data_IF_988312832014
#
_entry.id   IF_988312832014
#
_cell.length_a   1.000
_cell.length_b   1.000
_cell.length_c   1.000
_cell.angle_alpha   90.00
_cell.angle_beta   90.00
_cell.angle_gamma   90.00
#
_symmetry.space_group_name_H-M   'P 1'
#
loop_
_entity.id
_entity.type
_entity.pdbx_description
1 polymer ?
#
# COMPACT_ATOMS: atom_id res chain seq x y z
N UNK A 1 57.52 -37.45 6.21
CA UNK A 1 59.01 -37.11 5.77
C UNK A 1 58.76 -35.73 5.52
N UNK A 2 59.97 -34.92 5.85
CA UNK A 2 60.08 -33.71 5.89
C UNK A 2 60.37 -33.38 3.94
N UNK A 3 59.98 -32.30 3.87
CA UNK A 3 60.14 -31.49 2.58
C UNK A 3 61.36 -30.84 3.31
N UNK A 4 62.35 -30.72 2.32
CA UNK A 4 63.88 -29.62 2.50
C UNK A 4 63.46 -28.51 1.75
N UNK A 5 63.33 -27.34 1.93
CA UNK A 5 63.34 -26.05 1.14
C UNK A 5 64.95 -26.08 1.11
N UNK A 6 65.28 -25.49 -0.64
CA UNK A 6 66.58 -25.28 -1.03
C UNK A 6 66.08 -23.94 -0.64
N UNK A 7 67.02 -23.48 -0.13
CA UNK A 7 67.39 -21.76 -0.18
C UNK A 7 67.68 -21.21 -1.60
N UNK A 8 67.89 -22.00 -2.93
CA UNK A 8 68.28 -21.58 -3.94
C UNK A 8 67.01 -20.86 -4.44
N UNK A 9 65.80 -21.11 -4.38
CA UNK A 9 64.88 -20.99 -5.09
C UNK A 9 64.18 -19.70 -4.75
N UNK A 10 64.60 -19.26 -3.44
CA UNK A 10 63.98 -18.21 -2.97
C UNK A 10 65.13 -16.41 -3.40
N UNK A 11 66.24 -16.79 -3.83
CA UNK A 11 67.38 -15.95 -4.43
C UNK A 11 67.21 -15.78 -5.82
N UNK A 12 66.65 -16.51 -6.67
CA UNK A 12 66.29 -16.49 -8.16
C UNK A 12 65.29 -15.60 -7.94
N UNK A 13 64.25 -15.78 -7.23
CA UNK A 13 62.37 -15.03 -7.40
C UNK A 13 62.85 -13.46 -7.13
N UNK A 14 64.20 -12.95 -6.36
CA UNK A 14 63.85 -11.89 -5.63
C UNK A 14 65.01 -10.87 -7.00
N UNK A 15 65.90 -12.01 -7.68
CA UNK A 15 66.47 -11.53 -8.59
C UNK A 15 65.56 -10.69 -10.19
N UNK A 16 64.33 -11.67 -9.97
CA UNK A 16 63.61 -11.18 -11.64
C UNK A 16 63.10 -10.40 -10.75
N UNK A 17 62.42 -9.89 -9.72
CA UNK A 17 61.67 -8.83 -9.62
C UNK A 17 62.25 -7.18 -9.48
N UNK A 18 63.78 -7.40 -9.25
CA UNK A 18 64.60 -6.56 -9.26
C UNK A 18 65.00 -5.78 -10.73
N UNK A 19 65.03 -6.63 -11.80
CA UNK A 19 65.12 -6.88 -13.24
C UNK A 19 64.09 -6.61 -14.57
N UNK A 20 63.19 -6.02 -13.43
CA UNK A 20 62.02 -5.08 -14.64
C UNK A 20 61.37 -6.44 -15.37
N UNK A 21 61.01 -7.61 -15.56
CA UNK A 21 60.63 -8.34 -16.82
C UNK A 21 59.28 -8.35 -16.31
N UNK A 22 58.51 -8.34 -17.45
CA UNK A 22 56.88 -8.23 -17.61
C UNK A 22 56.81 -9.75 -17.42
N UNK A 23 55.57 -9.92 -16.32
CA UNK A 23 55.02 -11.33 -16.39
C UNK A 23 53.98 -11.76 -17.42
N UNK A 24 54.43 -13.00 -18.77
CA UNK A 24 53.28 -13.06 -19.44
C UNK A 24 52.14 -13.60 -18.37
N UNK A 25 51.05 -13.25 -18.84
CA UNK A 25 49.47 -13.37 -18.10
C UNK A 25 49.26 -14.86 -18.85
N UNK A 26 49.66 -16.09 -17.67
CA UNK A 26 49.17 -17.22 -18.01
C UNK A 26 48.14 -17.67 -18.51
N UNK A 27 47.26 -18.31 -19.27
CA UNK A 27 45.52 -19.32 -18.95
C UNK A 27 45.35 -19.98 -18.25
N UNK A 28 46.29 -20.38 -16.98
CA UNK A 28 45.78 -20.96 -15.57
C UNK A 28 45.11 -20.08 -14.53
N UNK A 29 45.11 -18.47 -14.80
CA UNK A 29 44.53 -17.91 -13.67
C UNK A 29 43.45 -17.78 -14.39
N UNK A 30 42.50 -17.73 -15.43
CA UNK A 30 40.94 -18.05 -16.00
C UNK A 30 40.60 -19.25 -15.86
N UNK A 31 41.43 -20.53 -15.69
CA UNK A 31 40.74 -21.65 -15.60
C UNK A 31 40.52 -21.98 -13.61
N UNK A 32 41.18 -21.26 -13.20
CA UNK A 32 40.80 -21.32 -11.45
C UNK A 32 39.61 -20.61 -10.81
N UNK A 33 39.50 -19.12 -11.72
CA UNK A 33 38.54 -18.48 -11.54
C UNK A 33 37.30 -18.77 -12.02
N UNK A 34 37.58 -19.57 -13.23
CA UNK A 34 35.99 -20.67 -14.14
C UNK A 34 35.85 -21.86 -13.04
N UNK A 35 36.73 -22.78 -12.55
CA UNK A 35 36.11 -23.75 -11.72
C UNK A 35 36.31 -23.00 -10.20
N UNK A 36 36.28 -21.97 -10.19
CA UNK A 36 35.40 -21.40 -8.58
C UNK A 36 33.86 -21.13 -9.02
N UNK A 37 33.58 -20.46 -10.22
CA UNK A 37 32.43 -20.02 -10.69
C UNK A 37 31.48 -21.61 -10.89
N UNK A 38 32.16 -22.66 -11.56
CA UNK A 38 31.63 -24.25 -11.85
C UNK A 38 31.58 -24.85 -10.45
N UNK A 39 32.31 -25.10 -9.31
CA UNK A 39 31.85 -25.01 -7.53
C UNK A 39 30.84 -24.83 -7.44
N UNK A 40 30.73 -23.11 -7.37
CA UNK A 40 29.54 -22.72 -6.83
C UNK A 40 28.19 -22.78 -7.44
N UNK A 41 28.27 -23.03 -8.91
CA UNK A 41 27.25 -23.79 -9.77
C UNK A 41 26.64 -24.82 -9.49
N UNK A 42 27.56 -25.99 -8.68
CA UNK A 42 27.21 -27.72 -8.61
C UNK A 42 26.50 -27.90 -7.49
N UNK A 43 26.58 -27.07 -6.58
CA UNK A 43 25.93 -27.50 -4.82
C UNK A 43 24.57 -27.69 -4.71
N UNK A 44 24.30 -28.53 -4.95
CA UNK A 44 23.11 -29.84 -5.13
C UNK A 44 21.78 -29.54 -3.88
N UNK A 45 21.67 -27.96 -3.43
CA UNK A 45 20.75 -26.93 -3.16
C UNK A 45 19.68 -26.29 -3.51
N UNK A 46 20.39 -25.48 -4.51
CA UNK A 46 19.52 -24.23 -5.23
C UNK A 46 18.37 -24.71 -5.80
N UNK A 47 17.56 -23.77 -5.68
CA UNK A 47 16.05 -23.52 -6.16
C UNK A 47 17.00 -22.55 -7.59
N UNK A 48 15.86 -22.96 -8.18
CA UNK A 48 16.50 -21.94 -9.05
C UNK A 48 16.67 -20.36 -9.17
N UNK A 49 17.86 -19.88 -8.64
CA UNK A 49 17.93 -17.98 -8.68
C UNK A 49 18.31 -17.90 -10.26
N UNK A 50 16.75 -17.40 -10.81
CA UNK A 50 17.59 -16.38 -11.98
C UNK A 50 18.76 -15.81 -11.55
N UNK A 51 19.65 -16.50 -12.34
CA UNK A 51 21.26 -15.38 -12.27
C UNK A 51 20.63 -13.80 -12.59
N UNK A 52 20.11 -12.61 -11.93
CA UNK A 52 20.06 -11.83 -12.06
C UNK A 52 21.78 -11.52 -12.44
N UNK A 53 22.02 -10.86 -13.13
CA UNK A 53 22.92 -10.14 -14.26
C UNK A 53 23.74 -9.59 -12.90
N UNK A 54 24.64 -10.20 -12.18
CA UNK A 54 25.16 -9.63 -11.39
C UNK A 54 26.45 -8.13 -11.97
N UNK A 55 25.73 -7.34 -11.42
CA UNK A 55 26.38 -5.72 -11.75
C UNK A 55 28.46 -6.02 -10.88
N UNK A 56 29.21 -5.90 -12.10
CA UNK A 56 30.70 -5.67 -11.49
C UNK A 56 30.75 -5.11 -10.18
N UNK A 57 29.33 -3.96 -10.31
CA UNK A 57 29.99 -3.02 -9.71
C UNK A 57 29.57 -4.18 -8.09
N UNK A 58 28.48 -4.50 -7.58
CA UNK A 58 27.90 -5.46 -6.74
C UNK A 58 29.17 -6.07 -6.34
N UNK A 59 29.52 -7.34 -7.38
CA UNK A 59 30.63 -7.74 -6.69
C UNK A 59 32.01 -7.18 -6.56
N UNK A 60 32.19 -5.97 -6.63
CA UNK A 60 33.60 -5.25 -6.28
C UNK A 60 33.15 -4.92 -5.11
N UNK A 61 31.93 -4.64 -4.36
CA UNK A 61 31.55 -4.10 -3.07
C UNK A 61 31.41 -5.10 -2.28
N UNK A 62 30.62 -6.23 -2.43
CA UNK A 62 30.58 -7.75 -1.70
C UNK A 62 32.23 -8.11 -1.35
N UNK A 63 33.13 -8.07 -2.39
CA UNK A 63 34.49 -8.94 -1.82
C UNK A 63 35.07 -7.46 -1.41
N UNK A 64 34.98 -6.61 -1.66
CA UNK A 64 35.75 -5.81 -1.01
C UNK A 64 35.50 -5.01 0.96
N UNK A 65 33.77 -5.75 0.84
CA UNK A 65 33.59 -5.79 2.17
C UNK A 65 34.29 -6.89 2.87
N UNK A 66 34.56 -7.89 2.42
CA UNK A 66 36.03 -8.95 3.51
C UNK A 66 36.95 -8.65 3.53
N UNK A 67 37.71 -7.48 2.50
CA UNK A 67 38.88 -6.15 3.10
C UNK A 67 38.74 -5.46 4.13
N UNK A 68 37.71 -4.68 4.37
CA UNK A 68 37.45 -3.50 4.69
C UNK A 68 36.51 -3.68 5.58
N UNK A 69 36.49 -3.23 6.68
CA UNK A 69 35.34 -3.14 7.90
C UNK A 69 34.67 -2.04 7.45
N UNK A 70 34.69 -1.01 6.80
CA UNK A 70 33.67 0.06 6.44
C UNK A 70 33.62 -0.02 5.30
N UNK A 71 32.41 0.24 5.19
CA UNK A 71 31.74 -0.43 3.39
C UNK A 71 30.52 0.67 2.97
N UNK A 72 30.92 1.44 2.49
CA UNK A 72 29.68 2.64 1.70
C UNK A 72 28.70 1.71 0.48
N UNK A 73 27.27 1.96 1.07
CA UNK A 73 25.96 1.46 0.39
C UNK A 73 26.03 2.48 -0.82
N UNK A 74 25.96 2.19 -1.96
CA UNK A 74 24.60 2.98 -2.57
C UNK A 74 23.42 2.49 -2.97
N UNK A 75 22.18 3.66 -2.29
CA UNK A 75 20.78 2.98 -2.59
C UNK A 75 20.75 2.50 -3.75
N UNK A 76 21.04 3.14 -4.92
CA UNK A 76 20.53 3.00 -6.45
C UNK A 76 20.90 1.50 -7.02
N UNK A 77 22.07 0.79 -6.14
CA UNK A 77 22.37 -0.34 -6.17
C UNK A 77 22.43 -1.54 -5.46
N UNK A 78 21.33 -1.03 -4.42
CA UNK A 78 21.59 -1.78 -3.37
C UNK A 78 20.70 -2.99 -3.14
N UNK A 79 20.01 -3.36 -4.08
CA UNK A 79 19.32 -4.16 -4.52
C UNK A 79 19.96 -5.35 -5.35
N UNK A 80 21.01 -4.54 -5.97
CA UNK A 80 22.23 -5.60 -6.45
C UNK A 80 22.76 -6.49 -5.94
N UNK A 81 23.49 -5.38 -4.86
CA UNK A 81 24.31 -6.09 -3.80
C UNK A 81 23.70 -6.69 -2.84
N UNK A 82 22.60 -6.34 -2.31
CA UNK A 82 21.50 -7.03 -1.63
C UNK A 82 21.79 -9.08 -1.99
N UNK A 83 21.39 -9.05 -3.61
CA UNK A 83 21.27 -10.19 -4.40
C UNK A 83 22.76 -10.78 -4.51
N UNK A 84 23.68 -10.14 -4.01
CA UNK A 84 25.41 -10.65 -4.78
C UNK A 84 25.21 -11.23 -2.87
N UNK A 85 25.43 -10.33 -2.01
CA UNK A 85 25.59 -10.61 -0.58
C UNK A 85 25.13 -11.78 0.24
N UNK A 86 23.13 -12.01 -0.41
CA UNK A 86 22.73 -13.21 -0.54
C UNK A 86 23.62 -14.65 -0.88
N UNK A 87 24.09 -14.49 -1.88
CA UNK A 87 24.44 -15.27 -3.04
C UNK A 87 26.03 -16.13 -2.60
N UNK A 88 26.21 -14.69 -2.18
CA UNK A 88 27.55 -15.37 -0.99
C UNK A 88 27.26 -15.81 0.48
N UNK A 89 26.26 -15.35 1.41
CA UNK A 89 25.88 -15.98 2.24
C UNK A 89 27.05 -14.82 3.79
N UNK A 90 26.64 -13.73 3.01
CA UNK A 90 27.51 -12.53 3.81
C UNK A 90 26.15 -11.93 4.47
N UNK A 91 25.64 -12.63 5.69
CA UNK A 91 25.00 -12.42 6.61
C UNK A 91 25.26 -10.57 7.38
N UNK A 92 26.31 -10.37 7.59
CA UNK A 92 26.49 -8.87 8.29
C UNK A 92 26.33 -7.95 7.12
N UNK A 93 26.56 -8.42 6.02
CA UNK A 93 26.34 -6.85 5.15
C UNK A 93 24.95 -7.30 4.46
N UNK A 94 24.18 -8.19 4.74
CA UNK A 94 22.79 -8.49 4.37
C UNK A 94 21.93 -7.44 5.35
N UNK A 95 22.26 -7.59 6.43
CA UNK A 95 21.80 -6.84 7.51
C UNK A 95 22.03 -5.19 7.00
N UNK A 96 22.90 -5.16 7.22
CA UNK A 96 23.57 -3.53 6.85
C UNK A 96 22.79 -3.07 5.61
N UNK A 97 22.60 -4.34 4.71
CA UNK A 97 21.77 -3.32 3.14
C UNK A 97 20.19 -3.49 4.03
N UNK A 98 19.56 -4.12 4.28
CA UNK A 98 18.14 -4.08 5.04
C UNK A 98 18.23 -2.56 6.07
N UNK A 99 19.25 -2.57 6.57
CA UNK A 99 19.15 -1.32 7.43
C UNK A 99 19.03 0.18 6.17
N UNK A 100 20.00 0.47 5.33
CA UNK A 100 20.36 1.71 4.33
C UNK A 100 18.75 1.42 3.39
N UNK A 101 18.38 -0.09 3.25
CA UNK A 101 16.48 -0.06 2.67
C UNK A 101 15.97 0.80 3.62
N UNK A 102 15.97 0.11 4.80
CA UNK A 102 14.91 0.77 5.19
C UNK A 102 15.09 2.44 5.52
N UNK A 103 16.06 3.34 5.81
CA UNK A 103 16.19 4.08 5.60
C UNK A 103 16.46 5.49 4.45
N UNK A 104 16.03 4.68 3.26
CA UNK A 104 16.28 5.19 1.96
C UNK A 104 15.32 5.08 0.80
N UNK A 105 13.86 4.72 1.62
CA UNK A 105 12.50 3.88 1.40
C UNK A 105 12.40 5.40 0.49
N UNK A 106 12.04 5.41 -0.86
CA UNK A 106 11.50 6.59 -1.24
C UNK A 106 10.65 6.68 -2.54
N UNK A 107 9.51 7.07 -3.61
CA UNK A 107 8.37 6.58 -4.59
C UNK A 107 9.08 5.93 -5.54
N UNK A 108 10.83 6.14 -6.10
CA UNK A 108 11.46 5.77 -7.13
C UNK A 108 11.67 4.30 -6.44
N UNK A 109 12.41 3.76 -4.82
CA UNK A 109 13.58 2.86 -4.70
C UNK A 109 11.90 1.82 -4.24
N UNK A 110 10.79 2.55 -3.41
CA UNK A 110 9.82 1.59 -2.68
C UNK A 110 8.98 0.33 -3.72
N UNK A 111 9.06 0.50 -4.81
CA UNK A 111 8.78 -1.00 -5.23
C UNK A 111 9.51 -1.77 -5.31
N UNK A 112 11.17 -1.58 -6.35
CA UNK A 112 12.41 -2.44 -5.80
C UNK A 112 12.74 -3.12 -5.03
N UNK A 113 12.52 -2.25 -3.47
CA UNK A 113 12.95 -2.91 -2.50
C UNK A 113 11.59 -3.53 -1.54
N UNK A 114 10.42 -3.30 -2.28
CA UNK A 114 9.22 -4.67 -1.78
C UNK A 114 9.47 -5.92 -2.53
N UNK A 115 9.77 -5.44 -3.62
CA UNK A 115 10.15 -6.91 -4.88
C UNK A 115 11.54 -7.47 -4.28
N UNK A 116 12.10 -6.99 -4.17
CA UNK A 116 13.55 -7.50 -3.20
C UNK A 116 13.24 -8.20 -1.93
N UNK A 117 12.54 -7.50 -1.34
CA UNK A 117 12.28 -8.56 0.46
C UNK A 117 11.05 -8.99 0.16
N UNK A 118 10.50 -9.31 -1.04
CA UNK A 118 9.31 -10.52 -1.15
C UNK A 118 10.21 -11.68 -2.06
N UNK A 119 11.45 -11.57 -2.89
CA UNK A 119 11.90 -12.60 -3.20
C UNK A 119 13.37 -13.06 -1.72
N UNK A 120 13.95 -11.88 -0.99
CA UNK A 120 14.62 -12.71 -0.77
C UNK A 120 14.19 -12.90 1.09
N UNK A 121 13.21 -12.86 0.93
CA UNK A 121 12.37 -13.37 2.71
C UNK A 121 12.26 -12.40 3.69
N UNK A 122 12.60 -11.16 3.74
CA UNK A 122 12.66 -10.19 4.17
C UNK A 122 11.63 -9.53 4.78
N UNK A 123 11.05 -10.21 5.95
CA UNK A 123 9.29 -9.94 6.38
C UNK A 123 9.42 -8.43 6.60
N UNK A 124 10.57 -8.17 7.91
CA UNK A 124 10.49 -6.32 8.12
C UNK A 124 10.44 -5.34 7.49
N UNK A 125 11.25 -5.75 6.23
CA UNK A 125 11.23 -4.64 5.00
C UNK A 125 10.15 -4.60 3.80
N UNK A 126 9.63 -5.61 3.85
CA UNK A 126 8.42 -6.39 3.18
C UNK A 126 7.12 -5.52 4.00
N UNK A 127 7.18 -5.54 5.07
CA UNK A 127 6.10 -4.40 6.06
C UNK A 127 6.19 -3.38 6.13
N UNK A 128 7.58 -2.83 6.30
CA UNK A 128 7.52 -1.19 6.31
C UNK A 128 7.12 -0.83 5.27
N UNK A 129 7.80 -1.44 3.62
CA UNK A 129 7.37 -1.10 2.71
C UNK A 129 5.75 -0.82 2.01
N UNK A 130 5.68 -1.71 2.52
CA UNK A 130 3.63 -2.29 2.41
C UNK A 130 3.11 -0.90 3.19
N UNK A 131 3.54 -0.78 4.05
CA UNK A 131 2.91 -0.01 5.13
C UNK A 131 3.18 1.50 4.38
N UNK A 132 4.42 1.54 4.20
CA UNK A 132 4.51 3.09 2.99
C UNK A 132 3.45 3.16 2.01
N UNK A 133 3.13 2.03 0.93
CA UNK A 133 2.00 2.00 -0.08
C UNK A 133 0.90 2.90 0.69
N UNK A 134 0.43 2.27 1.66
CA UNK A 134 -0.56 1.57 2.34
C UNK A 134 -1.09 3.73 2.87
N UNK A 135 0.20 4.41 2.65
CA UNK A 135 0.04 6.16 2.97
C UNK A 135 0.18 6.78 1.65
N UNK A 136 0.95 6.23 1.30
CA UNK A 136 1.35 7.14 -0.31
C UNK A 136 1.13 6.74 -1.37
N UNK A 137 -0.09 5.69 -1.28
CA UNK A 137 -0.97 5.45 -2.78
C UNK A 137 -1.91 6.93 -3.44
N UNK A 138 -2.53 6.83 -2.42
CA UNK A 138 -3.64 8.00 -2.55
C UNK A 138 -3.04 9.42 -2.19
N UNK A 139 -1.88 9.88 -1.41
CA UNK A 139 -1.41 11.06 -1.09
C UNK A 139 0.01 11.42 -2.47
N UNK A 140 0.12 10.14 -2.87
CA UNK A 140 1.29 10.79 -3.83
C UNK A 140 0.78 10.38 -5.17
N UNK A 141 1.20 9.15 -5.34
CA UNK A 141 0.83 8.43 -6.90
C UNK A 141 -0.52 9.46 -7.46
N UNK A 142 -1.85 9.60 -6.66
CA UNK A 142 -2.81 10.10 -7.50
C UNK A 142 -2.40 11.71 -8.06
N UNK A 143 -1.54 12.33 -7.42
CA UNK A 143 -1.00 13.53 -7.81
C UNK A 143 0.08 13.77 -8.63
N UNK A 144 0.90 12.99 -8.56
CA UNK A 144 2.78 13.02 -9.26
C UNK A 144 2.31 12.07 -10.59
N UNK A 145 3.67 11.41 -10.83
CA UNK A 145 3.81 11.04 -13.12
C UNK A 145 3.33 9.90 -12.78
N UNK A 146 2.72 9.89 -14.03
CA UNK A 146 1.79 8.45 -14.64
C UNK A 146 3.23 7.40 -14.61
N UNK A 147 3.99 7.31 -14.78
CA UNK A 147 5.20 6.15 -14.75
C UNK A 147 5.13 5.53 -13.56
N UNK A 148 5.27 6.34 -12.72
CA UNK A 148 5.07 5.39 -11.25
C UNK A 148 4.35 4.59 -11.18
N UNK A 149 2.65 5.37 -11.19
CA UNK A 149 1.99 4.60 -10.68
C UNK A 149 1.58 2.97 -12.12
N UNK A 150 2.06 3.36 -13.19
CA UNK A 150 2.22 2.16 -13.91
C UNK A 150 3.11 1.11 -13.73
N UNK A 151 4.05 1.16 -12.82
CA UNK A 151 5.13 0.08 -12.42
C UNK A 151 3.97 -0.50 -11.36
N UNK A 152 3.49 -0.18 -10.58
CA UNK A 152 3.16 -1.29 -9.54
C UNK A 152 2.33 -2.16 -9.94
N UNK A 153 2.28 -3.74 -9.90
CA UNK A 153 2.10 -4.92 -9.94
C UNK A 153 0.19 -4.89 -9.62
N UNK A 154 -0.88 -5.66 -10.61
CA UNK A 154 -1.54 -6.03 -10.11
C UNK A 154 -1.52 -6.10 -8.69
N UNK A 155 -1.15 -8.06 -8.64
CA UNK A 155 -1.00 -8.37 -6.95
C UNK A 155 -1.05 -7.79 -6.08
N UNK A 156 0.04 -6.34 -5.84
CA UNK A 156 0.39 -5.70 -4.84
C UNK A 156 -0.64 -4.66 -4.95
N UNK A 157 -1.12 -3.95 -6.15
CA UNK A 157 -2.69 -2.78 -6.22
C UNK A 157 -3.56 -3.83 -5.16
N UNK A 158 -4.30 -5.14 -5.86
CA UNK A 158 -5.08 -5.90 -4.96
C UNK A 158 -5.12 -5.80 -3.47
N UNK A 159 -3.66 -6.66 -2.86
CA UNK A 159 -3.67 -6.23 -1.32
C UNK A 159 -3.61 -4.85 -0.87
N UNK A 160 -3.24 -4.08 -1.44
CA UNK A 160 -3.51 -2.29 -1.04
C UNK A 160 -4.95 -1.66 -0.61
N UNK A 161 -5.60 -2.14 -1.81
CA UNK A 161 -7.07 -1.75 -1.89
C UNK A 161 -7.81 -2.83 -1.42
N UNK A 162 -7.58 -4.15 -0.90
CA UNK A 162 -7.96 -4.99 0.23
C UNK A 162 -8.00 -4.54 1.45
N UNK A 163 -7.10 -3.62 2.03
CA UNK A 163 -6.40 -3.22 3.26
C UNK A 163 -7.18 -2.57 3.94
N UNK A 164 -7.30 -2.56 5.24
CA UNK A 164 -8.29 -1.72 5.93
C UNK A 164 -7.50 -0.32 6.14
N UNK A 165 -6.60 -0.55 6.42
CA UNK A 165 -5.28 0.53 6.65
C UNK A 165 -5.13 1.27 6.17
N UNK A 166 -5.63 1.12 4.48
CA UNK A 166 -5.46 2.22 2.96
C UNK A 166 -5.92 3.68 3.81
N UNK A 167 -4.98 4.10 3.54
CA UNK A 167 -5.39 5.98 3.74
C UNK A 167 -5.47 6.56 2.20
N UNK A 168 -7.37 6.50 2.46
CA UNK A 168 -8.37 7.17 1.45
C UNK A 168 -8.28 8.42 1.26
N UNK A 169 -7.94 8.86 0.73
CA UNK A 169 -8.32 10.67 0.83
C UNK A 169 -10.04 10.70 0.26
N UNK A 170 -10.39 11.95 1.45
CA UNK A 170 -12.01 12.32 0.80
C UNK A 170 -13.00 11.19 1.12
N UNK A 171 -13.18 9.57 0.32
CA UNK A 171 -14.38 8.51 0.47
C UNK A 171 -13.43 7.82 -0.74
N UNK A 172 -14.29 6.16 -0.46
CA UNK A 172 -14.13 5.58 -1.06
C UNK A 172 -14.00 5.36 -2.73
N UNK A 173 -14.89 6.42 -2.90
CA UNK A 173 -15.15 7.18 -4.62
C UNK A 173 -13.48 6.98 -4.95
N UNK A 174 -12.88 7.80 -4.51
CA UNK A 174 -11.51 8.50 -5.11
C UNK A 174 -10.72 7.46 -5.63
N UNK A 175 -10.84 6.18 -4.33
CA UNK A 175 -9.83 4.80 -4.53
C UNK A 175 -10.34 4.61 -6.47
N UNK A 176 -11.91 4.33 -6.36
CA UNK A 176 -12.44 3.80 -7.77
C UNK A 176 -11.53 4.91 -8.92
N UNK A 177 -11.35 5.86 -8.61
CA UNK A 177 -11.27 6.99 -9.92
C UNK A 177 -9.75 6.86 -9.95
N UNK A 178 -8.93 6.69 -9.12
CA UNK A 178 -7.60 6.41 -9.03
C UNK A 178 -7.23 5.12 -10.11
N UNK A 179 -8.22 3.91 -9.97
CA UNK A 179 -8.14 2.71 -9.92
C UNK A 179 -8.78 2.54 -11.62
N UNK A 180 -9.78 3.48 -12.13
CA UNK A 180 -10.22 3.60 -13.55
C UNK A 180 -8.51 4.05 -14.64
N UNK A 181 -8.13 5.49 -13.36
CA UNK A 181 -6.81 6.00 -13.89
C UNK A 181 -5.70 4.94 -14.53
N UNK A 182 -5.42 3.86 -13.06
CA UNK A 182 -4.58 3.50 -13.31
C UNK A 182 -4.64 2.04 -14.17
N UNK A 183 -6.24 1.52 -14.56
CA UNK A 183 -6.45 0.36 -15.69
C UNK A 183 -6.24 1.24 -16.99
N UNK A 184 -6.31 2.41 -17.17
CA UNK A 184 -6.36 3.19 -18.72
C UNK A 184 -5.79 3.40 -19.21
N UNK A 185 -3.89 3.44 -17.61
CA UNK A 185 -2.87 3.66 -18.36
C UNK A 185 -1.81 2.10 -18.71
N UNK A 186 -2.87 1.49 -17.94
CA UNK A 186 -2.34 -0.43 -18.44
C UNK A 186 -2.58 -0.59 -19.77
N UNK A 187 -3.79 -0.44 -20.20
CA UNK A 187 -4.40 -0.53 -21.24
C UNK A 187 -4.19 0.08 -22.42
N UNK A 188 -3.60 1.52 -22.57
CA UNK A 188 -3.04 2.56 -23.60
C UNK A 188 -1.27 2.78 -23.19
N UNK A 189 -0.55 1.69 -23.63
CA UNK A 189 1.02 1.86 -22.88
C UNK A 189 1.64 3.35 -23.82
N UNK A 190 0.79 3.65 -25.05
CA UNK A 190 1.93 4.70 -26.32
C UNK A 190 1.82 6.10 -25.15
N UNK A 191 0.45 6.48 -24.82
CA UNK A 191 1.05 7.64 -24.37
C UNK A 191 1.98 8.05 -23.20
N UNK A 192 3.03 7.72 -23.43
CA UNK A 192 3.62 7.60 -22.24
C UNK A 192 4.43 8.60 -22.06
N UNK A 193 4.28 9.86 -22.50
CA UNK A 193 4.76 11.21 -21.94
C UNK A 193 3.56 12.25 -21.19
N UNK A 194 2.63 12.12 -21.72
CA UNK A 194 1.44 13.90 -21.33
C UNK A 194 0.64 12.49 -20.16
N UNK A 195 0.25 12.90 -18.88
CA UNK A 195 -0.58 12.21 -18.19
C UNK A 195 -2.05 12.24 -18.81
N UNK A 196 -2.66 11.15 -18.77
CA UNK A 196 -3.94 11.21 -19.70
C UNK A 196 -4.85 12.53 -18.72
N UNK A 197 -5.81 12.88 -19.42
CA UNK A 197 -6.41 13.94 -18.68
C UNK A 197 -7.79 13.16 -18.03
N UNK A 198 -8.51 13.61 -16.83
CA UNK A 198 -9.67 13.14 -16.68
C UNK A 198 -10.77 12.94 -17.42
N UNK A 199 -11.05 14.11 -18.74
CA UNK A 199 -11.55 13.97 -19.76
C UNK A 199 -12.06 13.15 -20.39
N UNK A 200 -10.18 12.38 -21.15
CA UNK A 200 -10.00 11.41 -22.15
C UNK A 200 -10.53 10.04 -21.33
N UNK A 201 -10.31 10.07 -20.02
CA UNK A 201 -10.30 8.32 -19.24
C UNK A 201 -11.80 8.12 -19.08
N UNK A 202 -12.57 9.41 -18.82
CA UNK A 202 -14.32 9.70 -18.65
C UNK A 202 -14.27 8.96 -20.10
N UNK A 203 -14.51 9.76 -20.75
CA UNK A 203 -14.47 9.43 -22.52
C UNK A 203 -13.99 8.36 -22.89
N UNK A 204 -13.02 7.53 -22.60
CA UNK A 204 -12.86 6.13 -23.08
C UNK A 204 -13.97 5.54 -22.11
N UNK A 205 -14.26 5.21 -21.20
CA UNK A 205 -14.93 4.10 -20.52
C UNK A 205 -16.48 4.20 -21.07
N UNK A 206 -17.06 6.19 -20.86
CA UNK A 206 -18.15 6.23 -21.34
C UNK A 206 -18.37 6.18 -22.85
N UNK A 207 -17.54 5.89 -23.64
CA UNK A 207 -17.72 5.44 -24.94
C UNK A 207 -18.00 4.44 -25.50
N UNK A 208 -17.25 2.96 -24.35
CA UNK A 208 -17.95 1.66 -24.69
C UNK A 208 -19.24 1.65 -24.66
N UNK A 209 -19.78 1.47 -26.05
CA UNK A 209 -21.33 1.14 -26.06
C UNK A 209 -21.78 -0.51 -25.79
N UNK A 210 -20.14 -1.55 -25.78
CA UNK A 210 -20.42 -2.69 -25.14
C UNK A 210 -21.24 -3.17 -24.26
N UNK A 211 -22.14 -3.90 -24.70
CA UNK A 211 -23.46 -4.70 -23.10
C UNK A 211 -22.86 -4.84 -22.48
N UNK A 212 -21.43 -5.54 -22.34
CA UNK A 212 -20.45 -6.11 -21.26
C UNK A 212 -19.79 -5.12 -20.52
N UNK A 213 -19.80 -5.20 -19.30
CA UNK A 213 -18.95 -4.53 -18.01
C UNK A 213 -17.56 -4.93 -18.48
N UNK A 214 -16.63 -3.86 -18.33
CA UNK A 214 -15.15 -3.79 -18.76
C UNK A 214 -14.66 -5.16 -17.92
N UNK A 215 -14.95 -5.39 -16.78
CA UNK A 215 -13.71 -6.14 -15.58
C UNK A 215 -14.58 -7.47 -16.32
N UNK A 216 -15.70 -7.81 -17.28
CA UNK A 216 -16.34 -9.39 -17.70
C UNK A 216 -15.08 -9.75 -19.12
N UNK A 217 -14.88 -8.44 -19.70
CA UNK A 217 -13.97 -8.53 -20.82
C UNK A 217 -12.46 -9.06 -20.91
N UNK A 218 -12.05 -10.04 -21.81
CA UNK A 218 -10.68 -10.59 -21.87
C UNK A 218 -9.57 -9.70 -21.10
N UNK A 219 -9.43 -8.26 -21.92
CA UNK A 219 -8.54 -7.55 -20.87
C UNK A 219 -9.08 -6.87 -19.73
N UNK A 220 -10.28 -6.58 -19.26
CA UNK A 220 -10.62 -6.98 -17.74
C UNK A 220 -10.23 -7.68 -16.63
N UNK A 221 -10.44 -8.48 -17.30
CA UNK A 221 -10.37 -9.91 -16.01
C UNK A 221 -9.32 -10.24 -15.28
N UNK A 222 -7.87 -9.95 -15.53
CA UNK A 222 -6.91 -9.48 -15.15
C UNK A 222 -7.07 -8.47 -13.94
N UNK A 223 -7.41 -7.32 -13.84
CA UNK A 223 -8.31 -6.19 -12.90
C UNK A 223 -9.10 -6.67 -12.24
N UNK A 224 -9.88 -8.10 -11.74
CA UNK A 224 -11.27 -8.42 -11.41
C UNK A 224 -10.84 -8.63 -9.96
N UNK A 225 -9.71 -9.28 -9.39
CA UNK A 225 -8.86 -8.94 -7.60
C UNK A 225 -8.75 -7.77 -7.24
N UNK A 226 -8.67 -6.69 -8.26
CA UNK A 226 -8.07 -5.51 -7.83
C UNK A 226 -9.38 -4.48 -6.99
N UNK A 227 -10.73 -4.68 -8.54
CA UNK A 227 -12.19 -3.89 -7.78
C UNK A 227 -12.75 -4.89 -6.35
N UNK A 228 -12.20 -6.14 -6.31
CA UNK A 228 -13.19 -6.67 -5.39
C UNK A 228 -12.79 -6.55 -3.80
N UNK A 229 -11.41 -5.86 -3.80
CA UNK A 229 -11.06 -4.83 -2.52
C UNK A 229 -11.71 -3.47 -2.50
N UNK A 230 -12.82 -3.12 -3.36
CA UNK A 230 -13.30 -2.04 -3.14
C UNK A 230 -14.27 -1.98 -2.72
N UNK A 231 -14.67 -1.62 -1.12
CA UNK A 231 -16.10 -1.38 -0.51
C UNK A 231 -17.25 -0.90 -1.33
N UNK A 232 -18.02 -1.69 -2.20
CA UNK A 232 -18.84 -1.20 -2.89
C UNK A 232 -20.21 -0.46 -1.86
N UNK A 233 -20.11 -1.22 -1.34
CA UNK A 233 -21.35 -0.31 -0.26
C UNK A 233 -21.13 0.74 0.17
N UNK A 234 -19.66 1.55 0.18
CA UNK A 234 -19.53 2.47 0.72
C UNK A 234 -19.24 3.87 -0.61
N UNK A 235 -18.80 3.04 -1.70
CA UNK A 235 -18.64 3.78 -3.04
C UNK A 235 -19.93 4.52 -3.69
N UNK A 236 -21.32 3.52 -3.68
CA UNK A 236 -22.69 4.16 -3.68
C UNK A 236 -23.09 5.06 -3.18
N UNK A 237 -22.37 5.72 -1.92
CA UNK A 237 -23.16 6.67 -0.72
C UNK A 237 -23.28 7.93 -1.43
N UNK A 238 -23.25 8.49 -2.60
CA UNK A 238 -23.83 9.21 -3.24
C UNK A 238 -24.15 9.64 -4.69
N UNK A 239 -25.24 10.34 -4.94
CA UNK A 239 -25.81 10.21 -5.91
C UNK A 239 -25.03 10.37 -7.14
N UNK A 240 -24.38 11.37 -7.78
CA UNK A 240 -23.37 12.08 -8.65
C UNK A 240 -22.45 10.16 -9.03
N UNK A 241 -22.01 10.16 -7.93
CA UNK A 241 -21.20 8.66 -7.56
C UNK A 241 -21.61 7.54 -8.09
N UNK A 242 -22.80 7.22 -7.93
CA UNK A 242 -23.65 5.99 -8.43
C UNK A 242 -23.39 6.02 -9.85
N UNK A 243 -24.13 7.50 -10.18
CA UNK A 243 -24.34 7.83 -11.82
C UNK A 243 -23.33 7.52 -12.82
N UNK A 244 -22.06 8.18 -12.05
CA UNK A 244 -20.73 8.08 -12.79
C UNK A 244 -20.30 6.44 -12.45
N UNK A 245 -20.23 5.84 -11.62
CA UNK A 245 -19.89 4.36 -11.56
C UNK A 245 -20.95 3.76 -12.58
N UNK A 246 -22.36 3.88 -12.73
CA UNK A 246 -23.04 3.05 -13.95
C UNK A 246 -22.88 3.99 -15.08
N UNK A 247 -22.36 4.87 -15.62
CA UNK A 247 -21.86 5.63 -16.81
C UNK A 247 -20.69 4.79 -17.38
N UNK A 248 -19.93 4.78 -16.76
CA UNK A 248 -18.74 4.20 -16.56
C UNK A 248 -18.58 2.53 -17.27
N UNK A 249 -19.70 1.86 -16.97
CA UNK A 249 -20.00 0.29 -17.02
C UNK A 249 -18.19 -0.41 -16.70
N UNK A 250 -17.73 -0.21 -15.84
CA UNK A 250 -17.04 -0.63 -15.53
C UNK A 250 -17.08 -2.00 -14.50
N UNK A 251 -17.90 -1.73 -13.68
CA UNK A 251 -18.26 -2.75 -12.46
C UNK A 251 -19.34 -3.21 -12.93
N UNK A 252 -20.03 -4.65 -12.99
CA UNK A 252 -20.93 -5.07 -13.43
C UNK A 252 -21.89 -5.27 -12.34
N UNK A 253 -23.15 -4.98 -13.23
CA UNK A 253 -24.50 -4.42 -12.67
C UNK A 253 -24.98 -5.90 -11.48
N UNK A 254 -24.17 -7.17 -11.53
CA UNK A 254 -24.75 -8.28 -10.86
C UNK A 254 -23.49 -7.99 -9.13
N UNK A 255 -22.70 -7.40 -9.31
CA UNK A 255 -22.19 -6.86 -7.84
C UNK A 255 -22.62 -5.62 -7.26
N UNK A 256 -23.51 -4.76 -8.01
CA UNK A 256 -23.83 -3.39 -7.71
C UNK A 256 -25.37 -3.72 -6.78
N UNK A 257 -26.09 -4.59 -7.84
CA UNK A 257 -27.29 -4.70 -7.11
C UNK A 257 -27.64 -5.65 -5.97
N UNK A 258 -27.09 -6.51 -5.27
CA UNK A 258 -27.08 -6.90 -4.37
C UNK A 258 -27.04 -5.96 -2.75
N UNK A 259 -26.09 -5.21 -3.53
CA UNK A 259 -25.56 -3.88 -2.40
C UNK A 259 -26.97 -3.19 -2.40
N UNK A 260 -27.19 -2.69 -3.39
CA UNK A 260 -28.47 -1.55 -3.27
C UNK A 260 -29.22 -1.62 -2.37
N UNK A 261 -29.94 -3.09 -3.02
CA UNK A 261 -30.67 -4.22 -1.74
C UNK A 261 -30.67 -3.89 -0.23
N UNK A 262 -29.33 -4.64 0.13
CA UNK A 262 -28.74 -4.80 1.43
C UNK A 262 -28.57 -2.93 1.75
N UNK A 263 -28.35 -1.95 1.00
CA UNK A 263 -28.56 -0.48 1.53
C UNK A 263 -29.94 -0.27 2.00
N UNK A 264 -30.97 -0.66 0.95
CA UNK A 264 -32.26 0.03 1.07
C UNK A 264 -33.13 -1.08 2.44
N UNK A 265 -32.25 -2.26 2.50
CA UNK A 265 -32.58 -3.04 4.13
C UNK A 265 -32.35 -2.46 4.95
N UNK A 266 -30.96 -1.55 5.22
CA UNK A 266 -30.61 -0.81 6.26
C UNK A 266 -31.04 0.48 6.41
N UNK A 267 -31.75 1.30 4.95
CA UNK A 267 -32.47 2.35 5.54
C UNK A 267 -33.94 2.25 5.99
N UNK A 268 -34.40 0.80 5.68
CA UNK A 268 -36.02 0.87 6.37
C UNK A 268 -35.49 0.11 7.89
N UNK A 269 -34.25 -0.56 8.37
CA UNK A 269 -33.66 -0.97 9.53
C UNK A 269 -34.08 0.12 10.56
N UNK A 270 -32.96 1.14 10.04
CA UNK A 270 -32.72 2.33 10.28
C UNK A 270 -33.96 3.28 10.90
N UNK A 271 -34.77 3.48 10.12
CA UNK A 271 -35.83 4.26 9.91
C UNK A 271 -37.36 3.47 10.82
N UNK A 272 -36.91 2.16 11.06
CA UNK A 272 -37.92 1.73 11.69
C UNK A 272 -37.14 1.90 13.35
N UNK A 273 -36.35 2.25 13.61
CA UNK A 273 -35.28 2.26 14.77
C UNK A 273 -34.99 0.93 15.41
N UNK A 274 -35.03 -0.34 14.42
CA UNK A 274 -34.68 -1.32 14.83
C UNK A 274 -32.79 -1.33 14.74
N UNK A 275 -31.87 -0.75 14.02
CA UNK A 275 -30.65 -0.30 14.33
C UNK A 275 -30.77 0.88 14.62
N UNK A 276 -29.87 1.01 15.81
CA UNK A 276 -29.86 2.68 16.41
C UNK A 276 -27.29 2.35 16.25
N UNK A 277 -27.33 1.82 15.45
CA UNK A 277 -25.49 1.46 14.96
C UNK A 277 -25.12 0.93 15.77
N UNK A 278 -23.69 0.24 15.48
CA UNK A 278 -22.84 -0.57 15.71
C UNK A 278 -22.34 -0.40 17.64
N UNK A 279 -23.21 -0.93 18.68
CA UNK A 279 -22.56 -1.08 19.67
C UNK A 279 -22.06 -2.49 20.00
N UNK A 280 -22.28 -3.65 19.07
CA UNK A 280 -21.76 -5.19 19.40
C UNK A 280 -20.76 -5.46 18.29
N UNK A 281 -20.46 -4.95 17.52
CA UNK A 281 -19.34 -5.17 16.22
C UNK A 281 -18.00 -5.50 17.06
N UNK A 282 -17.48 -6.68 16.31
CA UNK A 282 -15.71 -7.28 16.79
C UNK A 282 -15.51 -6.56 15.17
N UNK A 283 -13.94 -6.13 16.00
CA UNK A 283 -12.60 -5.62 15.36
C UNK A 283 -12.46 -6.13 14.27
N UNK A 284 -12.52 -7.51 13.89
CA UNK A 284 -12.20 -7.73 12.20
C UNK A 284 -13.36 -7.46 11.83
N UNK A 285 -14.93 -7.50 11.35
CA UNK A 285 -15.68 -7.21 10.94
C UNK A 285 -16.15 -5.37 10.79
N UNK A 286 -15.49 -4.78 11.86
CA UNK A 286 -15.38 -3.26 11.18
C UNK A 286 -14.25 -2.78 10.66
N UNK A 287 -13.42 -3.26 10.77
CA UNK A 287 -12.22 -3.04 9.63
C UNK A 287 -12.40 -3.73 8.20
N UNK A 288 -13.55 -4.66 8.18
CA UNK A 288 -13.33 -5.08 6.91
C UNK A 288 -14.84 -3.96 6.01
N UNK A 289 -15.27 -3.94 7.10
CA UNK A 289 -16.65 -3.05 6.66
C UNK A 289 -16.70 -1.90 6.59
N UNK A 290 -15.90 -0.94 7.40
CA UNK A 290 -16.12 0.21 7.81
C UNK A 290 -15.98 1.36 6.26
N UNK A 291 -16.71 2.43 6.30
CA UNK A 291 -16.19 3.46 5.26
C UNK A 291 -14.84 3.75 5.77
N UNK A 292 -14.18 3.94 4.62
CA UNK A 292 -12.70 4.52 4.99
C UNK A 292 -12.84 5.93 4.09
N UNK A 293 -12.03 6.99 4.52
CA UNK A 293 -12.39 8.10 4.46
C UNK A 293 -11.35 8.75 4.80
N UNK A 294 -10.78 10.37 4.47
CA UNK A 294 -9.42 10.77 5.10
C UNK A 294 -9.23 12.44 4.64
N UNK A 295 -8.29 13.18 5.03
CA UNK A 295 -7.97 14.27 4.53
C UNK A 295 -6.64 14.63 5.07
N UNK A 296 -6.18 15.64 4.52
CA UNK A 296 -4.67 16.47 4.60
C UNK A 296 -5.30 17.64 5.26
N UNK A 297 -4.09 17.87 5.79
CA UNK A 297 -4.27 19.08 7.10
C UNK A 297 -3.17 19.87 7.05
N UNK A 298 -3.14 21.09 5.96
CA UNK A 298 -1.85 21.95 5.41
C UNK A 298 -1.13 22.72 6.65
N UNK A 299 -1.91 23.27 7.61
CA UNK A 299 -1.76 24.03 8.54
C UNK A 299 -1.96 23.58 10.02
N UNK A 300 -1.56 24.35 10.76
CA UNK A 300 -2.03 24.41 12.05
C UNK A 300 -3.12 25.17 12.60
N UNK A 301 -4.29 25.14 12.22
CA UNK A 301 -5.32 26.28 12.69
C UNK A 301 -6.51 25.01 13.07
N UNK A 302 -7.50 25.70 13.64
CA UNK A 302 -8.78 25.20 13.88
C UNK A 302 -9.52 24.36 12.91
N UNK A 303 -9.51 23.04 12.18
CA UNK A 303 -10.33 22.60 10.92
C UNK A 303 -11.75 22.30 11.33
N UNK A 304 -12.56 22.51 9.94
CA UNK A 304 -13.72 21.62 10.70
C UNK A 304 -14.16 21.10 9.45
N UNK A 305 -14.76 19.61 9.14
CA UNK A 305 -14.95 19.14 7.86
C UNK A 305 -16.16 18.40 8.13
N UNK A 306 -16.85 17.54 7.12
CA UNK A 306 -17.66 16.49 6.87
C UNK A 306 -17.31 15.49 5.82
N UNK A 307 -17.57 14.56 5.75
CA UNK A 307 -17.39 13.65 4.67
C UNK A 307 -18.30 13.69 3.98
N UNK A 308 -19.01 13.86 3.08
CA UNK A 308 -20.08 13.64 2.19
C UNK A 308 -20.76 12.16 2.14
N UNK A 309 -21.95 12.48 1.67
CA UNK A 309 -22.30 10.76 1.51
C UNK A 309 -23.76 10.54 2.42
N UNK A 310 -24.39 9.74 1.89
CA UNK A 310 -25.43 9.58 2.64
C UNK A 310 -25.30 7.93 3.92
N UNK A 311 -25.49 8.86 5.03
CA UNK A 311 -24.96 8.15 6.16
C UNK A 311 -26.23 7.83 7.04
N UNK A 312 -27.34 7.58 6.50
CA UNK A 312 -28.76 7.16 7.12
C UNK A 312 -29.30 7.91 7.94
N UNK A 313 -28.76 9.69 7.62
CA UNK A 313 -29.54 10.55 8.61
C UNK A 313 -28.10 11.19 9.88
N UNK A 314 -27.39 10.25 9.58
CA UNK A 314 -26.11 10.81 10.03
C UNK A 314 -25.30 11.50 10.07
N UNK A 315 -25.59 12.85 10.33
CA UNK A 315 -24.28 14.37 9.67
C UNK A 315 -23.49 14.17 10.99
N UNK A 316 -21.89 13.81 10.77
CA UNK A 316 -20.52 13.80 11.43
C UNK A 316 -20.07 15.11 11.04
N UNK A 317 -19.60 15.93 12.00
CA UNK A 317 -18.67 17.08 11.82
C UNK A 317 -17.12 16.58 12.90
N UNK A 318 -15.80 16.11 11.68
CA UNK A 318 -14.93 16.31 12.67
C UNK A 318 -14.29 17.37 12.68
N UNK A 319 -13.16 17.54 13.84
CA UNK A 319 -13.08 19.01 14.22
C UNK A 319 -11.51 18.70 14.55
N UNK A 320 -10.61 19.25 14.64
CA UNK A 320 -9.85 19.78 14.80
C UNK A 320 -8.96 21.16 15.86
N UNK A 321 -8.32 21.24 16.67
CA UNK A 321 -7.89 22.49 17.03
C UNK A 321 -6.71 22.57 17.25
N UNK A 322 -5.40 21.44 16.30
CA UNK A 322 -4.35 21.40 16.73
C UNK A 322 -3.93 20.55 17.84
N UNK A 323 -4.67 20.03 18.79
CA UNK A 323 -4.37 19.66 20.24
C UNK A 323 -4.87 18.59 20.46
N UNK A 324 -6.27 18.19 19.57
CA UNK A 324 -7.12 17.13 19.99
C UNK A 324 -7.89 17.34 18.63
N UNK A 325 -8.56 15.99 18.50
CA UNK A 325 -9.43 15.41 17.22
C UNK A 325 -10.90 14.99 17.94
N UNK A 326 -12.05 15.59 17.75
CA UNK A 326 -12.90 15.47 18.00
C UNK A 326 -14.42 15.27 16.92
N UNK A 327 -15.51 14.40 17.30
CA UNK A 327 -16.43 14.05 16.32
C UNK A 327 -17.43 14.60 16.83
N UNK A 328 -18.39 15.44 16.23
CA UNK A 328 -19.93 15.68 16.65
C UNK A 328 -20.86 15.79 15.66
N UNK A 329 -21.79 15.29 16.26
CA UNK A 329 -23.48 14.00 15.60
C UNK A 329 -24.27 16.22 15.44
N UNK A 330 -23.87 16.81 14.07
CA UNK A 330 -24.53 17.45 13.54
C UNK A 330 -25.91 17.35 13.77
N UNK A 331 -26.29 18.43 14.31
CA UNK A 331 -27.86 18.88 14.05
C UNK A 331 -28.53 20.06 13.30
N UNK A 332 -28.86 20.31 12.48
CA UNK A 332 -29.30 21.37 11.64
C UNK A 332 -31.11 21.36 11.34
N UNK A 333 -31.80 22.35 12.19
CA UNK A 333 -32.75 22.25 12.37
C UNK A 333 -33.72 22.46 10.66
N UNK A 334 -33.01 23.27 9.79
CA UNK A 334 -33.21 23.88 8.95
C UNK A 334 -33.44 22.15 8.00
N UNK A 335 -33.08 21.29 8.20
CA UNK A 335 -32.78 19.95 7.05
C UNK A 335 -33.42 19.02 8.37
N UNK A 336 -34.25 18.95 9.29
CA UNK A 336 -34.23 17.96 10.64
C UNK A 336 -35.06 16.25 9.67
N UNK A 337 -35.56 16.86 8.59
CA UNK A 337 -36.11 15.37 7.72
C UNK A 337 -35.43 14.56 6.91
N UNK A 338 -34.20 15.50 6.80
CA UNK A 338 -32.91 14.25 6.21
C UNK A 338 -32.14 13.98 7.39
N UNK A 339 -32.31 14.18 8.50
CA UNK A 339 -31.62 13.86 9.59
C UNK A 339 -32.01 12.81 10.33
N UNK A 340 -31.70 11.48 10.75
CA UNK A 340 -32.33 11.10 11.84
C UNK A 340 -33.17 11.17 13.06
N UNK A 341 -34.13 10.69 13.12
CA UNK A 341 -34.84 11.35 14.17
C UNK A 341 -35.05 10.43 15.53
N UNK A 342 -33.96 9.65 15.57
CA UNK A 342 -33.12 8.77 16.69
C UNK A 342 -32.98 9.71 17.60
N UNK A 343 -32.89 9.90 18.86
CA UNK A 343 -32.47 10.67 19.79
C UNK A 343 -30.91 10.46 19.97
N UNK A 344 -30.34 9.05 20.03
CA UNK A 344 -28.59 9.09 20.13
C UNK A 344 -28.83 7.87 18.95
N UNK A 345 -27.82 7.58 18.23
CA UNK A 345 -27.25 6.48 17.22
C UNK A 345 -25.88 6.65 17.75
N UNK A 346 -25.54 5.22 17.91
CA UNK A 346 -24.40 4.51 17.87
C UNK A 346 -23.64 4.52 16.82
N UNK A 347 -22.05 5.18 16.62
CA UNK A 347 -20.79 4.63 15.50
C UNK A 347 -19.87 4.09 16.14
N UNK A 348 -19.12 3.42 15.46
CA UNK A 348 -18.00 2.78 15.46
C UNK A 348 -16.51 3.71 15.04
N UNK A 349 -15.88 4.16 15.27
CA UNK A 349 -14.95 4.83 14.60
C UNK A 349 -13.52 4.89 14.91
N UNK A 350 -12.53 4.70 14.41
CA UNK A 350 -10.97 4.49 14.17
C UNK A 350 -10.63 5.71 13.62
N UNK A 351 -9.94 6.28 14.08
CA UNK A 351 -8.84 7.25 13.35
C UNK A 351 -7.43 7.13 13.63
N UNK A 352 -6.60 7.25 12.31
CA UNK A 352 -5.09 7.02 12.06
C UNK A 352 -4.66 8.84 11.56
N UNK A 353 -3.46 9.22 12.85
CA UNK A 353 -3.04 10.47 12.26
C UNK A 353 -1.17 10.27 11.98
N UNK A 354 -0.93 10.58 10.88
CA UNK A 354 0.22 10.57 10.34
C UNK A 354 1.05 11.68 9.82
N UNK A 355 2.89 11.81 9.81
CA UNK A 355 2.98 12.54 9.49
C UNK A 355 4.42 12.21 8.46
N UNK A 356 4.28 12.76 7.92
CA UNK A 356 5.72 12.16 6.14
C UNK A 356 6.74 13.26 6.55
N UNK A 357 8.32 12.64 6.16
CA UNK A 357 9.17 13.45 5.95
C UNK A 357 9.35 13.95 4.43
N UNK A 358 10.03 14.58 4.12
CA UNK A 358 10.71 14.76 2.82
C UNK A 358 10.59 13.54 1.82
N UNK A 359 11.03 12.54 1.83
CA UNK A 359 11.27 11.04 1.47
C UNK A 359 9.65 10.71 1.58
N UNK A 360 8.83 10.96 1.76
CA UNK A 360 7.33 10.17 2.24
C UNK A 360 7.44 9.45 3.12
N UNK A 361 8.35 9.31 3.63
CA UNK A 361 7.96 8.14 4.92
C UNK A 361 7.93 8.06 6.70
N UNK A 362 6.99 7.68 7.02
CA UNK A 362 6.10 8.15 7.87
C UNK A 362 6.76 8.31 9.57
N UNK A 363 7.05 9.22 10.03
CA UNK A 363 7.97 10.04 10.99
C UNK A 363 7.12 9.75 12.11
N UNK A 364 5.89 9.85 12.08
CA UNK A 364 4.83 10.22 13.49
C UNK A 364 4.22 9.24 13.11
N UNK A 365 3.09 8.70 13.90
CA UNK A 365 2.04 7.61 13.56
C UNK A 365 0.97 7.68 14.74
N UNK A 366 0.01 8.06 14.93
CA UNK A 366 -0.85 7.94 16.38
C UNK A 366 -2.09 7.33 15.88
N UNK A 367 -2.26 6.36 16.57
CA UNK A 367 -3.65 5.39 16.03
C UNK A 367 -4.67 5.19 16.98
N UNK A 368 -5.90 5.77 16.86
CA UNK A 368 -6.90 5.75 18.41
C UNK A 368 -7.39 4.04 18.39
N UNK A 369 -7.67 3.63 19.31
CA UNK A 369 -8.36 2.53 18.92
C UNK A 369 -9.96 2.37 18.74
N UNK A 370 -11.10 1.26 18.38
CA UNK A 370 -11.72 1.52 17.96
C UNK A 370 -12.61 1.91 18.86
N UNK A 371 -13.39 2.67 18.85
CA UNK A 371 -14.06 3.45 19.79
C UNK A 371 -15.67 3.48 19.38
N UNK A 372 -16.63 3.01 19.90
CA UNK A 372 -17.77 2.91 19.99
C UNK A 372 -18.25 4.14 20.60
N UNK A 373 -19.32 4.64 19.76
CA UNK A 373 -19.68 5.82 20.41
C UNK A 373 -20.76 6.26 20.29
N UNK A 374 -22.02 6.63 21.39
CA UNK A 374 -23.13 7.00 21.24
C UNK A 374 -23.04 8.75 21.26
N UNK A 375 -23.85 8.95 20.11
CA UNK A 375 -24.02 10.91 19.72
C UNK A 375 -25.21 10.89 19.58
N UNK A 376 -25.60 11.46 20.93
CA UNK A 376 -26.83 12.53 20.84
C UNK A 376 -26.57 13.59 20.13
N UNK A 377 -28.12 14.50 19.63
CA UNK A 377 -28.03 15.66 18.68
C UNK A 377 -27.18 16.19 19.29
N UNK A 378 -26.15 17.11 18.47
CA UNK A 378 -25.46 18.12 19.02
C UNK A 378 -23.96 17.96 19.76
N UNK A 379 -24.11 16.32 20.46
CA UNK A 379 -22.92 16.08 21.15
C UNK A 379 -21.73 15.62 20.34
N UNK A 380 -20.55 16.34 21.58
CA UNK A 380 -19.29 16.16 20.46
C UNK A 380 -18.55 15.49 21.52
N UNK A 381 -18.14 14.80 21.13
CA UNK A 381 -16.55 13.38 21.64
C UNK A 381 -15.00 13.68 21.06
N UNK A 382 -14.20 14.03 21.95
CA UNK A 382 -13.05 13.70 21.37
C UNK A 382 -12.93 12.48 21.33
N UNK A 383 -12.23 12.37 20.28
CA UNK A 383 -11.68 11.05 19.81
C UNK A 383 -10.28 10.43 20.65
N UNK A 384 -9.22 11.61 20.20
CA UNK A 384 -7.39 11.50 20.46
C UNK A 384 -7.14 13.11 21.17
N UNK A 385 -6.22 12.89 21.65
CA UNK A 385 -5.02 14.06 21.74
C UNK A 385 -3.88 14.04 21.23
N UNK A 386 -3.73 14.84 20.58
CA UNK A 386 -2.37 15.28 19.35
C UNK A 386 -0.99 15.47 19.88
N UNK A 387 0.05 15.19 19.65
CA UNK A 387 1.15 15.46 20.63
C UNK A 387 1.41 16.59 20.04
N UNK A 388 2.21 17.28 21.33
CA UNK A 388 2.84 19.05 21.43
C UNK A 388 3.73 19.00 20.21
N UNK A 389 4.03 20.36 19.18
CA UNK A 389 4.67 20.46 18.91
C UNK A 389 4.40 19.88 17.13
N UNK A 390 3.75 19.13 16.58
CA UNK A 390 3.50 18.48 15.18
C UNK A 390 3.44 19.69 14.38
N UNK A 391 4.80 19.59 13.00
CA UNK A 391 4.52 19.44 12.04
C UNK A 391 3.92 19.41 11.15
N UNK A 392 3.73 20.27 10.48
CA UNK A 392 2.25 20.25 9.26
C UNK A 392 3.22 19.75 8.27
N UNK A 393 2.59 19.32 6.71
CA UNK A 393 1.23 19.13 7.03
C UNK A 393 1.07 17.43 7.56
N UNK A 394 -0.47 17.51 8.45
CA UNK A 394 -0.60 16.28 9.06
C UNK A 394 -1.85 15.37 8.18
N UNK A 395 -1.45 13.60 8.13
CA UNK A 395 -2.63 13.06 7.17
C UNK A 395 -3.40 12.45 7.99
N UNK A 396 -4.71 12.51 8.11
CA UNK A 396 -5.68 12.06 8.62
C UNK A 396 -6.29 10.63 7.66
N UNK A 397 -6.18 9.07 8.60
CA UNK A 397 -7.68 8.47 7.99
C UNK A 397 -8.00 8.06 8.74
N UNK A 398 -9.78 7.82 9.00
CA UNK A 398 -10.47 7.34 9.42
C UNK A 398 -11.56 6.19 8.84
N UNK A 399 -11.57 5.08 9.65
CA UNK A 399 -12.59 4.29 9.42
C UNK A 399 -14.16 4.54 10.20
N UNK A 400 -15.07 4.67 9.91
CA UNK A 400 -16.27 5.09 10.33
C UNK A 400 -17.12 3.70 9.66
N UNK A 401 -18.06 2.82 10.84
CA UNK A 401 -18.83 2.39 10.48
C UNK A 401 -20.40 2.96 11.32
N UNK A 402 -21.32 3.58 10.29
CA UNK A 402 -23.11 3.87 11.10
C UNK A 402 -23.81 3.23 11.43
N UNK A 403 -23.90 1.74 10.81
CA UNK A 403 -24.80 1.01 10.89
C UNK A 403 -24.36 -0.42 11.54
N UNK A 404 -25.59 -0.97 11.83
CA UNK A 404 -25.14 -2.46 12.41
C UNK A 404 -25.24 -3.82 11.01
N UNK A 405 -24.07 -4.37 11.00
CA UNK A 405 -23.61 -5.11 10.00
C UNK A 405 -25.23 -5.87 9.86
N UNK A 406 -25.53 -7.16 8.87
CA UNK A 406 -26.82 -7.48 8.82
C UNK A 406 -26.39 -9.11 9.70
N UNK A 407 -26.40 -9.62 10.75
CA UNK A 407 -25.93 -10.96 11.05
C UNK A 407 -26.76 -12.04 10.91
N UNK A 408 -27.97 -11.55 9.99
CA UNK A 408 -28.55 -12.57 9.61
C UNK A 408 -27.88 -13.81 7.89
N UNK A 409 -27.13 -12.59 7.36
CA UNK A 409 -26.14 -13.72 6.46
C UNK A 409 -25.39 -14.21 6.84
N UNK A 410 -24.63 -14.27 8.01
CA UNK A 410 -23.59 -14.97 8.24
C UNK A 410 -23.96 -16.66 8.87
N UNK A 411 -25.09 -16.36 9.33
CA UNK A 411 -25.75 -17.94 9.43
C UNK A 411 -26.72 -18.63 8.10
N UNK A 412 -26.39 -18.16 7.11
CA UNK A 412 -27.17 -18.71 5.43
C UNK A 412 -25.76 -19.35 5.11
N UNK A 413 -24.74 -18.80 5.22
CA UNK A 413 -23.34 -19.90 5.14
C UNK A 413 -23.53 -21.29 5.56
N UNK A 414 -23.37 -21.00 6.64
CA UNK A 414 -23.45 -21.51 7.62
C UNK A 414 -24.86 -23.42 7.74
N UNK A 415 -26.24 -22.46 7.27
CA UNK A 415 -26.95 -23.71 6.81
C UNK A 415 -26.85 -23.95 5.78
N UNK A 416 -26.22 -23.65 4.45
CA UNK A 416 -26.08 -24.20 3.69
C UNK A 416 -24.95 -25.17 3.68
N UNK A 417 -23.83 -25.65 4.51
CA UNK A 417 -23.03 -26.55 4.66
C UNK A 417 -23.80 -27.49 5.98
N UNK A 418 -24.66 -26.97 6.13
CA UNK A 418 -25.49 -28.48 6.84
C UNK A 418 -26.56 -29.04 6.15
N UNK A 419 -26.75 -28.44 4.75
CA UNK A 419 -27.63 -29.50 4.30
C UNK A 419 -26.89 -30.04 2.89
N UNK A 420 -25.34 -30.48 3.13
CA UNK A 420 -24.62 -31.16 2.06
C UNK A 420 -24.99 -32.62 2.78
#
# INVERSE_FOLDING_TARGET
MGIIYSSSTIVDNVASYISGRKRKHSESEDDEVNKVIDIALHTPKRAPILLVCLEDHALKVVFGSLYNCEITLNPLQIVSTLATATMFQLDGLIEKCTEVMLETINPKTSLEYYNAACQYGDKKLQEVCFKWFLVNLMTYYFSHPVVNLKSIPISLMAKLVSHPDLFVMQTEYSIYVLLKYWVYILTHPENNEEAPTSKEVNNFFCSRKNEMPFLLTEEGRKFVPVFQGLRIPNLISHQMDVELVLHDNIIPHTWLNPVVLQQWKQVLRVNQNDDKGPSEVTNELFLDTSLRCGRILLVNERHVWRWTGFHFGMDLLMMTDGFSLSVKRNHRSEFEQLLSFQTTRHIAIRVTVVKLNEQRQIVYSKQSEILKLGLAKGEEIQIMTLDKDLEYPLIISANILYTSPDTQEINQEEVVQTVS
#
